data_IF_691957168698
#
_entry.id   IF_691957168698
#
_cell.length_a   1.000
_cell.length_b   1.000
_cell.length_c   1.000
_cell.angle_alpha   90.00
_cell.angle_beta   90.00
_cell.angle_gamma   90.00
#
_symmetry.space_group_name_H-M   'P 1'
#
loop_
_entity.id
_entity.type
_entity.pdbx_description
1 polymer ?
#
# COMPACT_ATOMS: atom_id res chain seq x y z
N UNK A 1 6.30 -18.97 -49.87
CA UNK A 1 7.23 -19.12 -49.11
C UNK A 1 6.30 -20.15 -47.33
N UNK A 2 5.86 -20.71 -47.76
CA UNK A 2 7.13 -22.18 -47.01
C UNK A 2 7.52 -22.04 -45.74
N UNK A 3 7.06 -22.04 -44.86
CA UNK A 3 7.15 -23.45 -44.11
C UNK A 3 5.98 -24.41 -42.65
N UNK A 4 5.12 -25.26 -42.97
CA UNK A 4 5.92 -26.40 -42.48
C UNK A 4 6.07 -26.54 -40.58
N UNK A 5 4.78 -27.09 -40.15
CA UNK A 5 5.07 -28.48 -40.05
C UNK A 5 3.59 -29.23 -38.93
N UNK A 6 2.86 -30.30 -39.64
CA UNK A 6 2.04 -30.96 -39.23
C UNK A 6 2.67 -31.79 -37.90
N UNK A 7 1.87 -32.34 -36.85
CA UNK A 7 1.98 -33.49 -36.08
C UNK A 7 0.60 -33.80 -35.36
N UNK A 8 0.22 -34.65 -35.82
CA UNK A 8 -1.07 -35.53 -34.60
C UNK A 8 -1.00 -35.10 -33.21
N UNK A 9 -2.60 -35.18 -33.11
CA UNK A 9 -3.02 -35.18 -31.72
C UNK A 9 -3.18 -36.72 -31.20
N UNK A 10 -2.76 -37.37 -30.45
CA UNK A 10 -3.15 -38.80 -30.09
C UNK A 10 -4.10 -38.66 -28.88
N UNK A 11 -5.32 -38.81 -29.33
CA UNK A 11 -6.49 -39.30 -28.39
C UNK A 11 -6.38 -40.28 -27.42
N UNK A 12 -5.67 -39.47 -26.09
CA UNK A 12 -6.11 -40.85 -25.03
C UNK A 12 -7.10 -40.13 -24.46
N UNK A 13 -7.60 -41.41 -23.30
CA UNK A 13 -8.32 -40.69 -22.18
C UNK A 13 -8.09 -39.74 -20.90
N UNK A 14 -8.83 -39.21 -20.40
CA UNK A 14 -8.18 -38.26 -19.05
C UNK A 14 -7.77 -39.04 -18.02
N UNK A 15 -6.32 -38.84 -17.80
CA UNK A 15 -5.42 -39.02 -16.50
C UNK A 15 -6.43 -38.05 -15.42
N UNK A 16 -7.02 -38.89 -14.85
CA UNK A 16 -7.39 -38.49 -13.35
C UNK A 16 -6.28 -38.59 -12.58
N UNK A 17 -5.66 -37.84 -12.58
CA UNK A 17 -4.84 -37.57 -11.37
C UNK A 17 -5.25 -37.73 -10.06
N UNK A 18 -5.15 -38.86 -9.43
CA UNK A 18 -5.81 -38.93 -8.24
C UNK A 18 -4.88 -37.99 -7.13
N UNK A 19 -4.99 -36.81 -6.43
CA UNK A 19 -4.04 -36.46 -5.61
C UNK A 19 -4.43 -37.46 -4.03
N UNK A 20 -3.17 -38.24 -3.99
CA UNK A 20 -3.36 -38.39 -2.77
C UNK A 20 -3.93 -38.01 -1.36
N UNK A 21 -4.44 -38.78 -0.35
CA UNK A 21 -4.95 -38.18 0.58
C UNK A 21 -4.27 -37.90 1.32
N UNK A 22 -4.51 -36.82 2.54
CA UNK A 22 -3.95 -36.24 3.31
C UNK A 22 -3.26 -37.16 4.39
N UNK A 23 -3.66 -38.21 4.31
CA UNK A 23 -3.48 -38.97 5.47
C UNK A 23 -1.86 -39.53 5.41
N UNK A 24 -1.19 -39.70 4.65
CA UNK A 24 -0.31 -40.03 4.30
C UNK A 24 1.28 -39.53 4.71
N UNK A 25 1.05 -38.44 5.36
CA UNK A 25 2.25 -37.53 5.79
C UNK A 25 2.38 -37.74 7.54
N UNK A 26 3.51 -39.01 7.81
CA UNK A 26 3.78 -38.70 9.58
C UNK A 26 3.74 -37.07 9.82
N UNK A 27 3.77 -36.99 11.09
CA UNK A 27 3.68 -35.73 11.94
C UNK A 27 5.36 -35.42 12.55
N UNK A 28 5.90 -34.82 11.52
CA UNK A 28 7.51 -34.44 11.71
C UNK A 28 7.54 -33.84 13.25
N UNK A 29 7.78 -34.22 14.13
CA UNK A 29 7.50 -33.38 15.86
C UNK A 29 8.38 -32.48 15.41
N UNK A 30 7.95 -31.04 16.22
CA UNK A 30 8.54 -30.07 15.89
C UNK A 30 9.86 -29.52 17.15
N UNK A 31 10.56 -29.16 16.61
CA UNK A 31 12.01 -29.45 17.47
C UNK A 31 11.86 -28.63 18.42
N UNK A 32 11.19 -29.01 20.43
CA UNK A 32 11.71 -28.21 21.51
C UNK A 32 12.83 -27.50 21.35
N UNK A 33 12.72 -26.18 20.83
CA UNK A 33 13.44 -25.18 21.54
C UNK A 33 13.18 -25.04 22.76
N UNK A 34 14.57 -25.00 24.01
CA UNK A 34 14.55 -24.89 25.27
C UNK A 34 13.98 -23.41 25.58
N UNK A 35 13.11 -22.99 26.31
CA UNK A 35 12.57 -21.73 26.49
C UNK A 35 14.16 -21.06 27.71
N UNK A 36 14.81 -20.48 27.12
CA UNK A 36 15.84 -20.23 27.60
C UNK A 36 15.47 -18.50 28.48
N UNK A 37 14.91 -18.57 29.16
CA UNK A 37 14.70 -17.15 30.29
C UNK A 37 15.72 -16.45 30.27
N UNK A 38 16.77 -15.27 29.39
CA UNK A 38 17.61 -14.48 29.78
C UNK A 38 16.61 -12.84 30.00
N UNK A 39 15.62 -12.79 30.81
CA UNK A 39 15.63 -11.57 32.48
C UNK A 39 16.77 -11.04 32.28
N UNK A 40 17.44 -10.23 30.90
CA UNK A 40 18.53 -9.11 31.01
C UNK A 40 17.72 -7.81 31.01
N UNK A 41 17.61 -7.30 32.58
CA UNK A 41 17.44 -5.96 32.93
C UNK A 41 18.14 -4.95 32.38
N UNK A 42 17.60 -4.65 30.80
CA UNK A 42 18.35 -3.15 30.17
C UNK A 42 18.11 -2.00 30.71
N UNK A 43 19.01 -1.19 31.38
CA UNK A 43 18.65 -0.29 31.76
C UNK A 43 18.97 0.91 30.44
N UNK A 44 18.11 1.58 30.00
CA UNK A 44 17.57 2.43 29.00
C UNK A 44 18.00 3.66 29.79
N UNK A 45 19.24 4.50 29.15
CA UNK A 45 19.66 5.79 29.44
C UNK A 45 19.24 6.74 28.58
N UNK A 46 18.36 7.64 28.87
CA UNK A 46 18.22 8.74 27.35
C UNK A 46 19.07 9.72 27.42
N UNK A 47 19.51 9.79 26.42
CA UNK A 47 20.79 11.04 26.40
C UNK A 47 19.65 11.73 25.10
N UNK A 48 19.63 12.89 25.80
CA UNK A 48 18.88 14.33 25.22
C UNK A 48 20.08 14.98 24.34
N UNK A 49 20.64 14.75 23.16
CA UNK A 49 21.11 15.99 22.53
C UNK A 49 20.69 16.81 22.49
N UNK A 50 21.48 17.89 23.42
CA UNK A 50 20.89 19.13 22.54
C UNK A 50 21.68 19.94 21.76
N UNK A 51 20.86 20.04 20.81
CA UNK A 51 21.34 20.95 19.00
C UNK A 51 21.51 22.45 19.60
N UNK A 52 22.75 22.83 19.43
CA UNK A 52 22.29 24.29 19.38
C UNK A 52 21.63 24.84 18.01
N UNK A 53 21.52 26.39 17.85
CA UNK A 53 20.38 27.07 17.15
C UNK A 53 21.69 27.57 16.50
N UNK A 54 22.16 27.15 15.40
CA UNK A 54 23.36 28.57 14.69
C UNK A 54 22.64 28.80 13.16
N UNK A 55 21.77 29.94 12.89
CA UNK A 55 21.47 31.10 11.93
C UNK A 55 21.59 30.69 10.77
N UNK A 56 20.71 31.43 9.88
CA UNK A 56 19.87 31.26 8.08
C UNK A 56 20.88 31.50 7.58
N UNK A 57 20.62 31.25 6.45
CA UNK A 57 20.62 31.73 5.12
C UNK A 57 20.20 31.56 3.84
N UNK A 58 19.19 32.82 3.25
CA UNK A 58 18.75 32.87 2.00
C UNK A 58 18.17 31.84 1.17
N UNK A 59 16.86 32.30 1.32
CA UNK A 59 15.81 32.58 -0.18
C UNK A 59 15.65 31.63 -1.44
N UNK A 60 14.83 30.50 -1.27
CA UNK A 60 14.11 30.45 -2.39
C UNK A 60 12.69 30.02 -1.95
N UNK A 61 11.97 31.32 -2.29
CA UNK A 61 10.64 31.45 -2.68
C UNK A 61 9.20 30.61 -2.57
N UNK A 62 9.03 29.62 -1.30
CA UNK A 62 7.90 28.74 -1.31
C UNK A 62 6.73 29.65 -1.16
N UNK A 63 5.34 28.98 -2.01
CA UNK A 63 4.17 30.03 -1.67
C UNK A 63 3.67 29.69 -0.66
N UNK A 64 3.50 30.82 0.23
CA UNK A 64 2.94 30.98 1.48
C UNK A 64 0.91 30.96 0.85
N UNK A 65 0.38 29.85 1.55
CA UNK A 65 -0.42 29.51 2.15
C UNK A 65 -1.42 28.72 2.73
N UNK A 66 -0.63 27.80 3.44
CA UNK A 66 -1.30 26.42 4.46
C UNK A 66 -2.02 27.40 5.56
N UNK A 67 -2.41 28.38 5.36
CA UNK A 67 -3.25 29.00 6.48
C UNK A 67 -4.24 27.92 7.07
N UNK A 68 -4.45 27.75 8.10
CA UNK A 68 -5.46 27.34 8.86
C UNK A 68 -6.82 26.91 8.04
N UNK A 69 -7.08 25.99 7.72
CA UNK A 69 -8.23 26.31 6.88
C UNK A 69 -8.95 24.56 8.26
N UNK A 70 -10.36 25.19 8.30
CA UNK A 70 -10.54 23.63 8.78
C UNK A 70 -10.93 22.71 8.33
N UNK A 71 -10.97 21.40 9.16
CA UNK A 71 -11.00 19.76 8.37
C UNK A 71 -11.75 19.74 7.12
N UNK A 72 -11.12 19.92 5.87
CA UNK A 72 -11.84 19.32 4.99
C UNK A 72 -11.78 18.04 4.40
N UNK A 73 -13.70 17.63 4.62
CA UNK A 73 -13.26 16.16 4.11
C UNK A 73 -13.15 15.83 2.17
N UNK A 74 -12.98 14.64 1.90
CA UNK A 74 -13.02 14.82 0.39
C UNK A 74 -14.24 14.86 -0.02
N UNK A 75 -15.38 13.88 0.96
CA UNK A 75 -16.25 14.23 0.34
C UNK A 75 -17.02 15.41 1.48
N UNK A 76 -18.64 15.60 0.36
CA UNK A 76 -19.00 17.22 1.01
C UNK A 76 -20.09 17.12 1.08
N UNK A 77 -21.19 17.86 1.48
CA UNK A 77 -22.50 18.03 1.10
C UNK A 77 -23.01 19.10 0.26
N UNK A 78 -22.92 19.30 -0.92
CA UNK A 78 -23.70 20.71 -1.85
C UNK A 78 -24.55 21.19 -0.72
N UNK A 79 -25.12 22.67 -1.51
CA UNK A 79 -26.33 23.17 -1.36
C UNK A 79 -27.54 22.43 -1.45
N UNK A 80 -27.68 21.97 -3.07
CA UNK A 80 -28.43 21.25 -3.41
C UNK A 80 -29.06 19.66 -2.68
N UNK A 81 -28.11 19.38 -1.23
CA UNK A 81 -28.50 18.23 0.07
C UNK A 81 -27.92 17.35 -1.01
N UNK A 82 -26.93 17.23 -1.98
CA UNK A 82 -26.42 15.99 -2.69
C UNK A 82 -24.94 15.97 -1.80
N UNK A 83 -24.72 14.26 -1.74
CA UNK A 83 -23.09 13.88 -1.74
C UNK A 83 -22.27 14.16 -2.54
N UNK A 84 -21.27 15.02 -2.47
CA UNK A 84 -19.90 14.99 -3.03
C UNK A 84 -18.95 14.34 -3.38
N UNK A 85 -18.42 13.70 -4.27
CA UNK A 85 -16.66 13.48 -4.31
C UNK A 85 -15.95 14.04 -5.05
N UNK A 86 -15.11 14.59 -5.03
CA UNK A 86 -13.86 15.72 -5.94
C UNK A 86 -15.00 16.28 -7.65
N UNK A 87 -16.23 16.69 -6.41
CA UNK A 87 -17.27 17.43 -7.64
C UNK A 87 -18.13 16.25 -8.47
N UNK A 88 -18.06 15.51 -8.19
CA UNK A 88 -18.97 14.18 -8.90
C UNK A 88 -19.83 13.64 -7.67
N UNK A 89 -20.92 14.16 -8.25
CA UNK A 89 -22.55 13.43 -7.19
C UNK A 89 -21.98 12.33 -7.10
N UNK A 90 -22.63 11.85 -5.73
CA UNK A 90 -22.28 10.12 -5.67
C UNK A 90 -23.41 9.60 -6.11
N UNK A 91 -24.71 9.89 -6.17
CA UNK A 91 -25.84 9.70 -6.84
C UNK A 91 -25.66 8.76 -8.49
N UNK A 92 -24.90 9.90 -9.22
CA UNK A 92 -24.43 9.66 -10.52
C UNK A 92 -23.65 8.67 -10.62
N UNK A 93 -22.99 8.36 -9.33
CA UNK A 93 -21.88 7.29 -9.63
C UNK A 93 -22.85 5.66 -9.40
N UNK A 94 -23.41 6.15 -8.29
CA UNK A 94 -24.67 5.10 -8.13
C UNK A 94 -25.41 4.37 -9.36
N UNK A 95 -25.61 5.33 -10.08
CA UNK A 95 -26.87 5.41 -11.40
C UNK A 95 -25.14 4.34 -12.66
N UNK A 96 -23.93 4.70 -12.36
CA UNK A 96 -23.25 4.30 -13.66
C UNK A 96 -23.08 2.96 -13.17
N UNK A 97 -23.03 2.54 -12.05
CA UNK A 97 -22.14 0.95 -11.68
C UNK A 97 -23.72 0.28 -11.23
N UNK A 98 -23.23 -1.05 -11.12
CA UNK A 98 -24.36 -1.84 -10.56
C UNK A 98 -25.00 -2.05 -9.47
N UNK A 99 -26.03 -2.21 -9.34
CA UNK A 99 -26.95 -2.04 -7.99
C UNK A 99 -26.45 -3.11 -7.35
N UNK A 100 -25.01 -2.38 -6.30
CA UNK A 100 -24.44 -3.42 -5.34
C UNK A 100 -23.59 -2.52 -4.47
N UNK A 101 -23.69 -2.68 -3.45
CA UNK A 101 -22.53 -1.76 -2.29
C UNK A 101 -21.32 -1.64 -2.86
N UNK A 102 -20.52 -0.53 -3.39
CA UNK A 102 -19.23 -0.71 -3.63
C UNK A 102 -18.38 0.47 -2.58
N UNK A 103 -17.29 0.47 -3.11
CA UNK A 103 -16.22 1.41 -1.88
C UNK A 103 -16.34 2.83 -3.11
N UNK A 104 -16.41 3.40 -3.12
CA UNK A 104 -15.54 5.08 -3.76
C UNK A 104 -14.73 6.05 -3.13
N UNK A 105 -13.48 6.12 -3.30
CA UNK A 105 -11.95 6.33 -2.64
C UNK A 105 -11.74 7.80 -3.44
N UNK A 106 -11.60 8.86 -3.28
CA UNK A 106 -10.90 10.27 -3.82
C UNK A 106 -9.17 9.96 -4.07
N UNK A 107 -8.58 10.04 -5.30
CA UNK A 107 -7.55 10.00 -5.66
C UNK A 107 -6.78 10.88 -5.05
N UNK A 108 -7.22 12.36 -4.83
CA UNK A 108 -7.02 13.27 -4.99
C UNK A 108 -7.09 13.46 -3.88
N UNK A 109 -7.31 12.62 -2.77
CA UNK A 109 -7.40 13.08 -1.36
C UNK A 109 -6.01 12.18 -0.48
N UNK A 110 -6.19 10.67 -1.49
CA UNK A 110 -4.70 9.97 -1.31
C UNK A 110 -3.04 10.83 -2.07
N UNK A 111 -3.72 11.22 -2.67
CA UNK A 111 -2.67 12.41 -3.05
C UNK A 111 -2.26 13.03 -2.08
N UNK A 112 -2.94 14.48 -1.56
CA UNK A 112 -3.00 15.07 -0.29
C UNK A 112 -2.28 14.43 0.75
N UNK A 113 -2.93 13.33 1.26
CA UNK A 113 -2.36 13.01 2.17
C UNK A 113 -0.84 12.19 2.19
N UNK A 114 -0.38 12.09 0.88
CA UNK A 114 0.97 11.29 1.18
C UNK A 114 1.54 12.63 1.01
N UNK A 115 1.10 13.74 0.05
CA UNK A 115 2.26 14.75 -0.05
C UNK A 115 2.51 15.74 1.49
N UNK A 116 1.20 15.46 2.50
CA UNK A 116 1.21 16.12 3.49
C UNK A 116 2.62 15.28 4.24
N UNK A 117 2.60 13.63 4.44
CA UNK A 117 3.83 13.07 5.08
C UNK A 117 5.23 13.43 4.20
N UNK A 118 5.16 13.85 2.93
CA UNK A 118 6.38 14.21 1.99
C UNK A 118 7.29 15.63 2.83
N UNK A 119 6.23 16.01 2.45
CA UNK A 119 6.15 17.50 3.06
C UNK A 119 6.87 18.14 4.41
N UNK A 120 6.03 17.13 5.02
CA UNK A 120 6.55 16.88 6.63
C UNK A 120 7.73 16.63 6.58
N UNK A 121 8.75 15.53 5.97
CA UNK A 121 9.56 15.11 6.28
C UNK A 121 10.84 15.98 5.27
N UNK A 122 10.42 16.70 4.57
CA UNK A 122 11.80 17.42 3.87
C UNK A 122 12.91 17.96 4.66
N UNK A 123 14.19 17.37 3.83
CA UNK A 123 15.38 18.14 4.58
C UNK A 123 16.02 16.68 4.99
N UNK A 124 14.97 15.94 5.27
CA UNK A 124 15.19 13.96 6.03
C UNK A 124 15.35 12.76 5.05
N UNK A 125 16.58 12.69 5.12
CA UNK A 125 16.84 10.97 4.29
C UNK A 125 15.87 10.08 4.52
N UNK A 126 14.25 9.98 4.25
CA UNK A 126 13.50 9.33 4.89
C UNK A 126 13.13 8.54 3.36
N UNK A 127 12.21 7.37 3.82
CA UNK A 127 11.25 6.61 2.91
C UNK A 127 9.80 6.90 3.68
N UNK A 128 8.68 7.21 2.91
CA UNK A 128 7.47 7.18 3.43
C UNK A 128 6.82 5.81 2.55
N UNK A 129 6.65 4.97 3.51
CA UNK A 129 6.26 3.68 3.00
C UNK A 129 4.79 3.33 4.22
N UNK A 130 4.03 2.86 2.62
CA UNK A 130 2.36 2.76 2.69
C UNK A 130 2.21 1.67 3.02
N UNK A 131 2.01 1.40 4.38
CA UNK A 131 1.65 -0.16 5.34
C UNK A 131 -0.13 -0.46 3.73
N UNK A 132 0.25 -1.66 2.99
CA UNK A 132 -0.41 -2.58 2.37
C UNK A 132 -1.68 -2.96 3.09
N UNK A 133 -1.53 -3.60 4.21
CA UNK A 133 -2.67 -3.97 4.86
C UNK A 133 -3.66 -3.36 5.06
N UNK A 134 -3.67 -1.83 5.14
CA UNK A 134 -4.71 -0.86 5.07
C UNK A 134 -5.87 -1.14 4.16
N UNK A 135 -4.95 -1.12 3.17
CA UNK A 135 -5.78 -1.25 1.48
C UNK A 135 -4.79 -1.72 0.38
N UNK A 136 -5.14 -3.09 0.21
CA UNK A 136 -4.40 -3.53 -1.35
C UNK A 136 -4.96 -3.60 -2.23
N UNK A 137 -5.87 -2.70 -2.81
CA UNK A 137 -6.32 -2.49 -3.93
C UNK A 137 -5.14 -1.92 -4.97
N UNK A 138 -4.89 -2.92 -5.51
CA UNK A 138 -3.68 -2.51 -7.01
C UNK A 138 -3.81 -1.13 -7.45
N UNK A 139 -5.07 -0.45 -8.04
CA UNK A 139 -5.01 0.66 -7.97
C UNK A 139 -4.84 2.22 -7.28
N UNK A 140 -5.02 2.17 -6.10
CA UNK A 140 -4.44 2.28 -5.43
C UNK A 140 -2.75 2.29 -5.41
N UNK A 141 -2.35 1.27 -4.88
CA UNK A 141 -0.90 0.88 -4.92
C UNK A 141 -0.38 1.27 -5.97
N UNK A 142 -0.46 1.04 -6.97
CA UNK A 142 -0.25 1.70 -8.52
C UNK A 142 0.43 3.56 -7.98
N UNK A 143 -0.88 4.32 -7.98
CA UNK A 143 -1.00 5.76 -7.69
C UNK A 143 0.06 6.09 -6.63
N UNK A 144 -0.17 5.35 -5.62
CA UNK A 144 0.95 5.63 -4.71
C UNK A 144 2.32 5.32 -5.01
N UNK A 145 2.83 4.50 -5.74
CA UNK A 145 4.13 4.17 -6.37
C UNK A 145 3.96 5.16 -7.13
N UNK A 146 3.08 5.73 -7.89
CA UNK A 146 3.73 7.07 -9.17
C UNK A 146 4.37 8.44 -7.91
N UNK A 147 3.53 8.41 -7.06
CA UNK A 147 4.18 9.39 -6.24
C UNK A 147 5.68 9.70 -5.71
N UNK A 148 5.87 8.16 -5.93
CA UNK A 148 7.18 8.18 -5.27
C UNK A 148 7.28 6.93 -3.27
N UNK A 149 6.32 6.68 -3.14
CA UNK A 149 6.20 5.69 -2.00
C UNK A 149 6.70 4.19 -1.92
N UNK A 150 7.15 3.90 -0.57
CA UNK A 150 7.45 2.50 -0.24
C UNK A 150 6.74 1.47 0.25
N UNK A 151 6.84 0.55 -0.17
CA UNK A 151 5.74 -0.57 0.66
C UNK A 151 6.29 -1.17 1.86
N UNK A 152 4.86 -1.14 2.92
CA UNK A 152 5.38 -1.86 4.17
C UNK A 152 4.31 -3.63 4.03
N UNK A 153 5.12 -3.95 4.59
CA UNK A 153 4.41 -5.42 4.23
C UNK A 153 4.11 -6.78 5.08
N UNK A 154 3.75 -7.43 5.48
CA UNK A 154 3.24 -8.58 6.62
C UNK A 154 3.34 -9.71 6.08
N UNK A 155 2.95 -9.91 4.83
CA UNK A 155 3.22 -11.34 4.11
C UNK A 155 3.66 -11.11 2.88
N UNK A 156 3.88 -12.80 2.29
CA UNK A 156 4.58 -12.68 1.28
C UNK A 156 3.61 -12.72 0.18
N UNK A 157 2.09 -12.81 -0.15
CA UNK A 157 1.16 -12.36 -0.71
C UNK A 157 1.22 -10.92 -1.56
N UNK A 158 1.44 -10.39 -0.04
CA UNK A 158 1.54 -8.42 -0.04
C UNK A 158 3.10 -8.07 -0.91
N UNK A 159 3.84 -8.77 -0.87
CA UNK A 159 5.19 -8.45 -1.26
C UNK A 159 5.12 -8.96 -3.07
N UNK A 160 4.23 -10.00 -2.81
CA UNK A 160 3.90 -10.18 -4.66
C UNK A 160 3.41 -9.20 -5.13
N UNK A 161 2.05 -8.71 -3.94
CA UNK A 161 1.35 -7.50 -4.57
C UNK A 161 2.47 -6.61 -5.27
N UNK A 162 2.87 -5.83 -3.84
CA UNK A 162 3.78 -4.93 -4.14
C UNK A 162 4.74 -4.98 -5.60
N UNK A 163 5.47 -5.95 -5.82
CA UNK A 163 6.18 -6.38 -6.76
C UNK A 163 5.26 -6.21 -8.17
N UNK A 164 3.97 -6.54 -8.26
CA UNK A 164 3.19 -6.83 -9.45
C UNK A 164 2.49 -4.88 -9.59
N UNK A 165 2.28 -4.56 -8.24
CA UNK A 165 2.08 -3.06 -8.44
C UNK A 165 3.60 -1.79 -8.92
N UNK A 166 4.54 -2.63 -9.18
CA UNK A 166 5.66 -2.02 -9.46
C UNK A 166 6.55 -1.03 -8.57
N UNK A 167 6.48 -1.69 -7.27
CA UNK A 167 7.33 -0.73 -6.18
C UNK A 167 8.44 -1.10 -6.12
N UNK A 168 9.65 -0.55 -6.20
CA UNK A 168 11.30 -0.66 -5.94
C UNK A 168 11.05 -1.56 -4.46
N UNK A 169 11.80 -2.94 -4.25
CA UNK A 169 12.39 -3.11 -3.53
C UNK A 169 13.16 -3.17 -2.75
N UNK A 170 13.98 -1.84 -2.80
CA UNK A 170 15.09 -1.32 -2.03
C UNK A 170 14.11 -0.28 -1.10
N UNK A 171 13.00 -0.01 -1.33
CA UNK A 171 12.31 1.17 -0.51
C UNK A 171 10.68 0.42 0.13
#
# INVERSE_FOLDING_TARGET
>A
MAAAQLLSCPSGPPHICRIPNASTFPPKPFPRFPARSRSKTLTLQASASRIPPTAASSAAAAPAAAAAAGFRHCFSKGEDGFLYCEGVRVEDVMEAVERSPFYLYSRDQITRNFEAYKEALEGLKSVVGYAIKANNNLKILEHLKGLGCGAVLVSGNELRLALRAGFDPTR
#
